data_IF_060772859152
#
_entry.id   IF_060772859152
#
_cell.length_a   1.000
_cell.length_b   1.000
_cell.length_c   1.000
_cell.angle_alpha   90.00
_cell.angle_beta   90.00
_cell.angle_gamma   90.00
#
_symmetry.space_group_name_H-M   'P 1'
#
loop_
_entity.id
_entity.type
_entity.pdbx_description
1 polymer ?
#
# COMPACT_ATOMS: atom_id res chain seq x y z
N UNK A 1 -41.51 -22.40 52.82
CA UNK A 1 -42.67 -22.12 53.03
C UNK A 1 -42.61 -20.65 53.22
N UNK A 2 -42.90 -19.81 51.91
CA UNK A 2 -43.18 -19.01 52.07
C UNK A 2 -44.47 -17.87 52.92
N UNK A 3 -44.08 -16.88 53.44
CA UNK A 3 -44.16 -15.70 52.60
C UNK A 3 -44.12 -13.95 53.08
N UNK A 4 -44.48 -13.36 52.16
CA UNK A 4 -44.61 -11.77 52.08
C UNK A 4 -44.79 -10.81 53.11
N UNK A 5 -44.03 -9.70 52.79
CA UNK A 5 -44.78 -8.60 53.16
C UNK A 5 -43.68 -7.45 52.88
N UNK A 6 -43.44 -6.12 51.77
CA UNK A 6 -44.26 -5.04 51.82
C UNK A 6 -44.10 -3.64 52.52
N UNK A 7 -44.07 -2.58 51.57
CA UNK A 7 -44.48 -1.03 52.40
C UNK A 7 -42.54 -0.75 51.80
N UNK A 8 -42.27 0.72 51.31
CA UNK A 8 -43.16 1.52 50.99
C UNK A 8 -42.59 2.95 51.21
N UNK A 9 -42.42 4.34 50.26
CA UNK A 9 -41.72 5.39 50.31
C UNK A 9 -41.64 6.19 51.61
N UNK A 10 -40.47 7.30 50.83
CA UNK A 10 -40.11 8.27 51.66
C UNK A 10 -39.50 9.46 50.75
N UNK A 11 -39.72 9.98 50.12
CA UNK A 11 -39.19 10.99 49.64
C UNK A 11 -38.90 12.43 50.82
N UNK A 12 -37.99 12.91 50.74
CA UNK A 12 -37.90 14.65 51.15
C UNK A 12 -37.14 15.70 50.24
N UNK A 13 -37.89 16.66 49.56
CA UNK A 13 -37.24 17.69 49.37
C UNK A 13 -36.87 18.49 49.93
N UNK A 14 -36.31 20.04 49.41
CA UNK A 14 -36.23 20.79 50.14
C UNK A 14 -34.68 21.80 51.04
N UNK A 15 -33.65 23.15 50.29
CA UNK A 15 -34.45 24.14 50.02
C UNK A 15 -32.95 25.12 49.47
N UNK A 16 -33.14 25.98 48.68
CA UNK A 16 -32.63 26.74 48.35
C UNK A 16 -31.87 27.59 49.53
N UNK A 17 -30.76 28.88 49.37
CA UNK A 17 -30.05 29.31 48.21
C UNK A 17 -29.43 30.55 49.23
N UNK A 18 -28.27 30.89 48.85
CA UNK A 18 -27.78 32.34 48.43
C UNK A 18 -26.25 32.43 48.20
N UNK A 19 -25.46 33.58 47.68
CA UNK A 19 -25.74 34.20 46.89
C UNK A 19 -24.23 35.23 46.57
N UNK A 20 -23.86 36.02 45.59
CA UNK A 20 -23.02 37.30 45.26
C UNK A 20 -21.51 37.00 45.15
N UNK A 21 -21.12 37.37 43.89
CA UNK A 21 -19.90 38.09 42.98
C UNK A 21 -20.03 39.58 43.33
N UNK A 22 -18.60 40.26 43.19
CA UNK A 22 -17.76 40.28 42.00
C UNK A 22 -16.95 41.11 42.33
N UNK A 23 -15.61 41.26 41.40
CA UNK A 23 -14.55 42.39 41.23
C UNK A 23 -13.01 41.44 41.19
N UNK A 24 -12.30 41.54 40.03
CA UNK A 24 -11.94 42.84 38.72
C UNK A 24 -11.12 42.44 37.87
N UNK A 25 -11.06 42.44 36.29
CA UNK A 25 -10.41 42.17 35.56
C UNK A 25 -8.97 43.30 35.36
N UNK A 26 -7.84 42.47 34.99
CA UNK A 26 -7.71 43.57 33.28
C UNK A 26 -7.15 42.54 31.99
N UNK A 27 -7.64 42.98 31.19
CA UNK A 27 -7.33 42.77 29.70
C UNK A 27 -5.63 42.41 29.35
N UNK A 28 -4.97 41.25 28.71
CA UNK A 28 -4.02 41.72 27.42
C UNK A 28 -4.31 40.38 26.69
N UNK A 29 -4.11 41.16 25.98
CA UNK A 29 -4.72 40.10 24.47
C UNK A 29 -3.56 39.19 23.98
N UNK A 30 -3.28 37.87 23.50
CA UNK A 30 -2.87 36.92 22.51
C UNK A 30 -3.68 36.28 22.32
N UNK A 31 -3.98 36.49 20.94
CA UNK A 31 -4.42 35.51 20.43
C UNK A 31 -3.71 34.46 19.80
N UNK A 32 -4.16 33.22 21.14
CA UNK A 32 -3.52 31.89 20.36
C UNK A 32 -4.83 31.11 19.93
N UNK A 33 -5.01 31.20 18.85
CA UNK A 33 -5.59 30.10 17.79
C UNK A 33 -5.50 29.06 18.49
N UNK A 34 -6.84 28.61 19.00
CA UNK A 34 -7.27 27.34 19.35
C UNK A 34 -7.49 26.87 18.01
N UNK A 35 -6.24 25.57 18.45
CA UNK A 35 -6.06 24.44 17.06
C UNK A 35 -6.80 23.40 17.55
N UNK A 36 -8.38 23.12 18.38
CA UNK A 36 -9.45 22.54 18.72
C UNK A 36 -10.04 21.84 17.18
N UNK A 37 -9.94 22.59 16.04
CA UNK A 37 -10.59 21.60 15.01
C UNK A 37 -9.94 20.73 14.48
N UNK A 38 -8.60 20.39 14.86
CA UNK A 38 -7.55 19.04 14.45
C UNK A 38 -7.81 17.78 15.41
N UNK A 39 -8.02 17.92 16.42
CA UNK A 39 -7.89 16.90 17.28
C UNK A 39 -9.45 15.93 16.78
N UNK A 40 -10.91 16.44 16.56
CA UNK A 40 -12.16 16.11 16.05
C UNK A 40 -12.13 14.85 14.61
N UNK A 41 -10.68 15.67 14.04
CA UNK A 41 -10.73 15.28 12.58
C UNK A 41 -9.05 13.88 12.90
N UNK A 42 -8.73 14.50 13.80
CA UNK A 42 -7.65 12.77 14.18
C UNK A 42 -8.23 11.57 14.79
N UNK A 43 -9.68 11.98 15.58
CA UNK A 43 -10.22 10.63 15.93
C UNK A 43 -10.94 10.10 14.77
N UNK A 44 -11.13 10.72 13.85
CA UNK A 44 -12.04 9.51 12.45
C UNK A 44 -10.87 9.20 12.19
N UNK A 45 -9.74 9.48 12.19
CA UNK A 45 -8.58 9.15 11.27
C UNK A 45 -8.24 7.38 11.74
N UNK A 46 -8.22 7.35 13.10
CA UNK A 46 -7.39 5.48 13.15
C UNK A 46 -8.43 5.35 14.67
N UNK A 47 -8.91 3.98 14.62
CA UNK A 47 -9.09 3.39 15.86
C UNK A 47 -8.51 3.16 17.16
N UNK A 48 -9.04 2.46 18.20
CA UNK A 48 -7.80 2.47 19.04
C UNK A 48 -7.10 0.98 19.09
N UNK A 49 -8.11 -0.10 17.94
CA UNK A 49 -7.08 -1.09 17.78
C UNK A 49 -6.00 -1.08 16.58
N UNK A 50 -5.85 0.10 15.66
CA UNK A 50 -4.94 0.67 14.92
C UNK A 50 -3.99 0.97 15.64
N UNK A 51 -4.05 2.03 16.13
CA UNK A 51 -3.23 2.67 17.23
C UNK A 51 -2.20 1.40 18.08
N UNK A 52 -2.75 0.90 18.80
CA UNK A 52 -1.87 -0.56 19.34
C UNK A 52 -1.45 -1.20 18.35
N UNK A 53 -1.40 -1.59 17.08
CA UNK A 53 -0.97 -2.12 16.36
C UNK A 53 0.74 -1.29 16.22
N UNK A 54 0.09 0.35 15.58
CA UNK A 54 0.77 1.38 15.56
C UNK A 54 2.17 1.17 16.07
N UNK A 55 1.52 1.71 17.59
CA UNK A 55 2.38 1.49 18.95
C UNK A 55 3.14 0.45 18.60
N UNK A 56 2.99 -0.75 18.13
CA UNK A 56 4.05 -2.21 18.81
C UNK A 56 5.01 -1.80 17.62
N UNK A 57 4.65 -1.76 16.52
CA UNK A 57 5.29 -2.06 15.28
C UNK A 57 6.15 -0.64 15.38
N UNK A 58 5.84 0.56 16.00
CA UNK A 58 7.10 1.47 16.48
C UNK A 58 8.11 1.18 17.45
N UNK A 59 7.71 0.92 18.07
CA UNK A 59 8.44 0.53 19.57
C UNK A 59 9.29 -1.32 18.91
N UNK A 60 8.44 -1.62 18.03
CA UNK A 60 9.98 -2.67 17.63
C UNK A 60 10.93 -2.14 16.61
N UNK A 61 11.02 -1.02 16.13
CA UNK A 61 11.62 -0.17 15.29
C UNK A 61 13.08 0.02 16.18
N UNK A 62 12.49 -0.04 17.68
CA UNK A 62 14.01 0.44 18.58
C UNK A 62 14.58 1.77 18.72
N UNK A 63 13.89 2.31 17.70
CA UNK A 63 14.31 3.92 17.50
C UNK A 63 14.19 4.62 18.73
N UNK A 64 13.50 4.36 19.69
CA UNK A 64 12.89 4.73 20.96
C UNK A 64 12.40 3.43 22.03
N UNK A 65 12.73 4.25 22.85
CA UNK A 65 12.77 3.29 24.06
C UNK A 65 11.02 3.51 24.29
N UNK A 66 10.48 2.37 25.07
CA UNK A 66 8.89 2.65 25.41
C UNK A 66 9.32 3.55 26.57
N UNK A 67 9.87 3.47 27.38
CA UNK A 67 9.84 4.89 28.70
C UNK A 67 10.17 6.26 27.60
N UNK A 68 10.61 6.50 26.85
CA UNK A 68 10.88 7.84 25.93
C UNK A 68 9.64 8.01 25.54
N UNK A 69 8.83 6.93 24.30
CA UNK A 69 7.99 7.33 24.09
C UNK A 69 6.62 7.67 25.01
N UNK A 70 6.41 6.93 25.93
CA UNK A 70 5.16 7.61 27.28
C UNK A 70 5.43 9.17 27.79
N UNK A 71 6.90 9.82 27.60
CA UNK A 71 6.95 10.91 28.34
C UNK A 71 6.64 11.64 27.38
N UNK A 72 6.89 11.50 25.95
CA UNK A 72 6.54 12.13 24.63
C UNK A 72 5.01 12.18 24.21
N UNK A 73 4.22 11.34 24.64
CA UNK A 73 2.70 11.07 24.71
C UNK A 73 1.83 11.94 25.96
N UNK A 74 2.89 12.24 27.20
CA UNK A 74 2.50 12.42 28.63
C UNK A 74 1.65 11.32 28.62
N UNK A 75 1.63 10.04 28.87
CA UNK A 75 1.13 8.71 29.27
C UNK A 75 1.97 7.87 30.36
N UNK A 76 0.68 7.91 31.20
CA UNK A 76 1.68 6.96 32.00
C UNK A 76 1.68 5.37 31.95
N UNK A 77 2.91 4.99 32.60
CA UNK A 77 3.12 3.40 32.11
C UNK A 77 1.55 2.00 32.45
N UNK A 78 0.90 2.31 33.58
CA UNK A 78 -0.06 1.95 34.45
C UNK A 78 -1.32 2.02 33.01
N UNK A 79 -1.30 2.97 32.38
CA UNK A 79 -2.80 3.64 31.52
C UNK A 79 -2.07 2.71 30.44
N UNK A 80 -0.74 2.74 29.61
CA UNK A 80 -0.54 2.27 28.60
C UNK A 80 -0.56 0.54 28.23
N UNK A 81 -0.22 0.18 29.79
CA UNK A 81 -0.38 -1.48 29.73
C UNK A 81 -1.33 -1.82 29.72
N UNK A 82 -2.28 -1.33 30.08
CA UNK A 82 -4.26 -1.37 30.35
C UNK A 82 -4.54 -1.37 28.67
N UNK A 83 -4.31 0.28 28.08
CA UNK A 83 -4.45 0.15 26.43
C UNK A 83 -4.14 -0.81 26.16
N UNK A 84 -2.62 -1.52 26.15
CA UNK A 84 -2.43 -2.40 25.14
C UNK A 84 -2.76 -3.81 25.23
N UNK A 85 -3.63 -4.13 26.63
CA UNK A 85 -4.35 -5.16 26.79
C UNK A 85 -5.91 -5.12 26.02
N UNK A 86 -6.53 -4.25 25.99
CA UNK A 86 -7.59 -4.11 25.33
C UNK A 86 -7.62 -5.09 24.26
N UNK A 87 -8.93 -5.07 23.59
CA UNK A 87 -9.12 -6.02 22.59
C UNK A 87 -9.90 -5.42 21.57
N UNK A 88 -11.26 -4.58 22.01
CA UNK A 88 -12.26 -4.30 20.87
C UNK A 88 -11.55 -2.93 20.09
N UNK A 89 -12.57 -2.50 19.30
CA UNK A 89 -11.97 -2.12 17.99
C UNK A 89 -11.88 -0.45 19.04
N UNK A 90 -12.77 -0.16 19.03
CA UNK A 90 -12.49 1.19 20.27
C UNK A 90 -12.15 1.39 21.84
N UNK A 91 -12.39 0.22 22.45
CA UNK A 91 -11.93 -0.16 23.64
C UNK A 91 -11.15 0.67 24.19
N UNK A 92 -10.81 1.09 25.01
CA UNK A 92 -9.72 2.31 25.53
C UNK A 92 -9.72 3.99 24.88
N UNK A 93 -11.02 4.53 24.21
CA UNK A 93 -10.49 5.52 23.92
C UNK A 93 -10.51 6.61 24.41
N UNK A 94 -10.81 6.15 26.32
CA UNK A 94 -11.22 7.37 27.03
C UNK A 94 -9.49 7.05 28.02
N UNK A 95 -8.69 6.20 27.15
CA UNK A 95 -6.99 6.35 27.73
C UNK A 95 -6.15 7.44 27.50
N UNK A 96 -5.35 8.03 27.87
CA UNK A 96 -4.56 9.19 27.98
C UNK A 96 -3.31 9.01 26.24
N UNK A 97 -3.18 7.42 27.00
CA UNK A 97 -2.44 6.37 25.67
C UNK A 97 -2.80 6.60 24.13
N UNK A 98 -4.28 6.96 24.14
CA UNK A 98 -4.85 6.95 22.53
C UNK A 98 -4.58 8.31 22.36
N UNK A 99 -5.08 9.06 22.78
CA UNK A 99 -4.99 10.74 22.94
C UNK A 99 -4.13 10.93 22.59
N UNK A 100 -2.81 10.42 23.27
CA UNK A 100 -1.06 11.41 22.74
C UNK A 100 -0.75 10.41 21.74
N UNK A 101 -0.93 9.40 22.10
CA UNK A 101 -0.45 8.29 20.28
C UNK A 101 -1.20 8.90 19.32
N UNK A 102 -2.15 9.51 19.59
CA UNK A 102 -2.88 9.98 17.95
C UNK A 102 -2.16 11.29 17.40
N UNK A 103 -1.69 12.55 18.55
CA UNK A 103 -1.05 13.37 18.84
C UNK A 103 0.41 12.99 17.67
N UNK A 104 0.94 12.16 18.24
CA UNK A 104 2.25 11.94 18.28
C UNK A 104 2.67 11.33 16.32
N UNK A 105 1.92 10.51 16.68
CA UNK A 105 1.90 9.66 14.87
C UNK A 105 1.52 10.76 13.69
N UNK A 106 0.12 11.65 14.21
CA UNK A 106 -0.07 12.41 13.17
C UNK A 106 1.18 13.74 13.12
N UNK A 107 1.88 14.29 13.93
CA UNK A 107 2.90 14.72 14.07
C UNK A 107 3.78 14.07 13.45
N UNK A 108 4.63 12.84 13.93
CA UNK A 108 5.22 12.44 12.77
C UNK A 108 4.59 12.12 11.34
N UNK A 109 3.53 12.15 10.64
CA UNK A 109 3.39 11.97 9.59
C UNK A 109 3.33 13.21 8.65
N UNK A 110 3.31 14.10 9.84
CA UNK A 110 3.21 15.57 9.23
C UNK A 110 4.61 16.10 8.92
N UNK A 111 5.74 15.48 9.79
CA UNK A 111 7.40 16.04 9.82
C UNK A 111 7.81 15.17 8.68
N UNK A 112 7.71 13.61 8.34
CA UNK A 112 7.88 13.28 7.34
C UNK A 112 7.70 13.33 5.95
N UNK A 113 6.18 14.37 6.10
CA UNK A 113 5.44 14.90 4.92
C UNK A 113 6.88 16.02 4.74
N UNK A 114 6.76 17.21 5.77
CA UNK A 114 7.45 18.00 5.55
C UNK A 114 9.09 17.85 4.90
N UNK A 115 9.65 16.94 5.57
CA UNK A 115 11.48 16.21 5.22
C UNK A 115 11.26 16.26 3.80
N UNK A 116 10.44 15.35 3.00
CA UNK A 116 9.93 14.66 2.04
C UNK A 116 9.95 15.94 1.44
N UNK A 117 9.16 16.48 1.11
CA UNK A 117 9.22 18.36 0.87
C UNK A 117 10.52 19.18 0.55
N UNK A 118 10.94 19.26 1.85
CA UNK A 118 12.33 19.69 1.98
C UNK A 118 12.98 18.83 1.11
N UNK A 119 13.36 18.38 1.30
CA UNK A 119 14.45 17.02 0.19
C UNK A 119 14.33 16.84 -1.12
N UNK A 120 12.95 17.30 -1.61
CA UNK A 120 12.27 17.43 -3.16
C UNK A 120 13.45 19.09 -3.15
N UNK A 121 13.16 20.02 -2.43
CA UNK A 121 13.34 21.23 -2.55
C UNK A 121 14.68 21.43 -2.61
N UNK A 122 15.71 20.66 -1.82
CA UNK A 122 17.36 20.48 -1.65
C UNK A 122 17.68 19.80 -2.75
N UNK A 123 16.77 19.28 -3.44
CA UNK A 123 17.73 18.22 -4.73
C UNK A 123 17.36 19.08 -5.77
N UNK A 124 16.55 19.70 -5.68
CA UNK A 124 16.52 21.06 -6.76
C UNK A 124 17.31 22.04 -6.88
N UNK A 125 17.77 22.70 -5.39
CA UNK A 125 18.82 23.94 -5.50
C UNK A 125 20.17 23.57 -5.60
N UNK A 126 20.35 22.15 -5.70
CA UNK A 126 22.30 21.96 -5.39
C UNK A 126 22.71 21.55 -6.99
N UNK A 127 21.64 21.68 -8.15
CA UNK A 127 22.23 21.48 -9.53
C UNK A 127 22.70 22.74 -10.24
N UNK A 128 23.52 23.21 -9.86
CA UNK A 128 24.05 24.20 -10.55
C UNK A 128 25.63 24.47 -10.24
N UNK A 129 26.57 23.97 -11.32
CA UNK A 129 28.17 24.15 -11.56
C UNK A 129 28.98 22.85 -11.07
N UNK A 130 29.27 22.37 -12.17
CA UNK A 130 30.73 22.29 -12.88
C UNK A 130 29.79 21.84 -14.38
N UNK A 131 30.83 22.15 -15.07
CA UNK A 131 31.02 22.45 -16.42
C UNK A 131 31.55 20.77 -17.37
N UNK A 132 31.66 20.32 -18.31
CA UNK A 132 31.43 19.44 -19.49
C UNK A 132 32.72 18.15 -19.08
N UNK A 133 31.90 17.15 -19.69
CA UNK A 133 32.09 16.16 -20.77
C UNK A 133 31.00 15.27 -21.00
N UNK A 134 30.92 14.99 -22.56
CA UNK A 134 30.19 14.09 -23.21
C UNK A 134 28.54 13.40 -22.40
N UNK A 135 27.50 13.51 -23.29
CA UNK A 135 27.07 12.81 -23.77
C UNK A 135 25.89 11.86 -22.61
N UNK A 136 24.51 11.73 -22.27
CA UNK A 136 23.46 11.90 -23.14
C UNK A 136 22.69 12.60 -21.96
N UNK A 137 21.21 12.87 -22.56
CA UNK A 137 20.66 13.66 -22.55
C UNK A 137 18.91 13.08 -21.45
N UNK A 138 18.94 12.72 -20.16
CA UNK A 138 17.72 12.73 -19.47
C UNK A 138 16.94 14.28 -18.40
N UNK A 139 16.33 14.77 -18.86
CA UNK A 139 16.17 15.79 -17.96
C UNK A 139 14.95 15.23 -16.52
N UNK A 140 15.30 16.08 -15.23
CA UNK A 140 14.71 15.93 -14.29
C UNK A 140 13.22 16.05 -14.51
N UNK A 141 12.10 16.07 -14.88
CA UNK A 141 10.73 16.33 -14.95
C UNK A 141 10.69 15.74 -13.21
N UNK A 142 9.30 16.45 -12.74
CA UNK A 142 9.05 16.52 -11.33
C UNK A 142 7.95 15.14 -11.51
N UNK A 143 7.96 14.74 -10.25
CA UNK A 143 7.09 13.14 -10.39
C UNK A 143 5.64 13.19 -10.79
N UNK A 144 5.16 14.72 -10.69
CA UNK A 144 3.90 15.04 -11.15
C UNK A 144 3.81 15.12 -12.75
N UNK A 145 5.07 16.26 -13.28
CA UNK A 145 5.32 16.24 -14.84
C UNK A 145 5.74 15.17 -15.39
N UNK A 146 6.45 14.14 -14.96
CA UNK A 146 6.87 12.55 -15.36
C UNK A 146 5.36 12.01 -15.45
N UNK A 147 4.30 11.74 -14.16
CA UNK A 147 3.20 11.37 -14.51
C UNK A 147 2.23 11.50 -15.80
N UNK A 148 2.40 13.15 -15.55
CA UNK A 148 1.15 13.30 -17.02
C UNK A 148 2.33 13.34 -18.52
N UNK A 149 3.37 13.10 -18.45
CA UNK A 149 4.24 13.17 -19.60
C UNK A 149 4.06 11.73 -20.06
N UNK A 150 4.02 10.65 -19.13
CA UNK A 150 3.70 9.00 -19.48
C UNK A 150 2.19 9.06 -19.56
N UNK A 151 1.41 9.85 -18.83
CA UNK A 151 0.12 9.34 -19.62
C UNK A 151 -0.29 9.97 -21.11
N UNK A 152 0.38 10.99 -21.23
CA UNK A 152 0.49 11.61 -23.07
C UNK A 152 0.92 10.10 -23.99
N UNK A 153 2.25 9.66 -23.49
CA UNK A 153 3.05 8.77 -23.97
C UNK A 153 2.31 7.37 -24.38
N UNK A 154 1.16 6.77 -23.03
CA UNK A 154 0.26 5.97 -23.82
C UNK A 154 -0.27 6.05 -24.77
N UNK A 155 -1.19 6.89 -25.44
CA UNK A 155 -1.85 7.57 -26.60
C UNK A 155 -1.13 7.03 -27.53
N UNK A 156 0.38 7.37 -27.34
CA UNK A 156 1.55 7.14 -28.66
C UNK A 156 1.94 6.15 -28.76
N UNK A 157 2.11 5.26 -28.07
CA UNK A 157 2.42 4.01 -27.62
C UNK A 157 1.76 3.20 -28.60
N UNK A 158 0.27 3.41 -28.14
CA UNK A 158 -0.73 2.61 -28.94
C UNK A 158 -0.62 3.04 -30.50
N UNK A 159 -0.83 4.10 -30.86
CA UNK A 159 -0.65 4.39 -31.99
C UNK A 159 0.41 3.81 -33.26
N UNK A 160 1.60 3.32 -32.37
CA UNK A 160 2.65 2.34 -33.06
C UNK A 160 1.98 1.35 -33.54
N UNK A 161 1.95 1.28 -35.13
CA UNK A 161 0.91 0.03 -35.61
C UNK A 161 2.13 -1.25 -35.16
N UNK A 162 1.94 -2.43 -34.91
CA UNK A 162 2.82 -3.30 -34.56
C UNK A 162 2.24 -4.29 -35.77
N UNK A 163 2.88 -5.25 -36.35
CA UNK A 163 2.19 -6.32 -37.41
C UNK A 163 1.46 -7.15 -36.81
N UNK A 164 0.53 -7.29 -37.54
CA UNK A 164 -0.62 -8.04 -36.95
C UNK A 164 -0.43 -9.91 -36.81
N UNK A 165 0.26 -10.31 -37.36
CA UNK A 165 1.12 -11.52 -37.09
C UNK A 165 2.38 -11.65 -36.35
N UNK A 166 2.37 -11.09 -35.46
CA UNK A 166 3.76 -10.82 -33.83
C UNK A 166 3.73 -11.87 -33.36
N UNK A 167 4.11 -12.82 -33.25
CA UNK A 167 5.31 -13.97 -32.52
C UNK A 167 5.45 -13.96 -30.99
N UNK A 168 5.30 -14.07 -29.96
CA UNK A 168 5.51 -13.85 -28.70
C UNK A 168 6.96 -14.53 -28.49
N UNK A 169 7.67 -13.69 -28.00
CA UNK A 169 9.34 -14.47 -27.30
C UNK A 169 9.19 -13.92 -26.20
N UNK A 170 8.79 -13.64 -25.32
CA UNK A 170 8.88 -12.94 -23.67
C UNK A 170 8.20 -14.19 -23.21
N UNK A 171 8.88 -14.68 -21.58
CA UNK A 171 8.07 -15.68 -20.86
C UNK A 171 6.76 -15.17 -20.49
N UNK A 172 5.63 -15.63 -19.72
CA UNK A 172 4.71 -15.29 -18.79
C UNK A 172 5.54 -14.61 -17.82
N UNK A 173 6.43 -15.23 -17.03
CA UNK A 173 7.18 -14.61 -15.73
C UNK A 173 7.75 -13.03 -16.47
N UNK A 174 8.42 -12.71 -17.18
CA UNK A 174 9.20 -11.95 -17.93
C UNK A 174 8.02 -10.37 -18.10
N UNK A 175 6.89 -10.73 -18.91
CA UNK A 175 5.44 -9.77 -19.01
C UNK A 175 4.77 -9.84 -17.94
N UNK A 176 5.05 -10.66 -16.47
CA UNK A 176 4.87 -10.13 -15.39
C UNK A 176 5.35 -9.02 -14.83
N UNK A 177 7.03 -8.80 -15.38
CA UNK A 177 7.63 -8.31 -14.32
C UNK A 177 7.60 -6.87 -15.24
N UNK A 178 7.49 -6.90 -16.45
CA UNK A 178 7.16 -5.84 -16.88
C UNK A 178 5.87 -4.94 -16.53
N UNK A 179 4.77 -5.93 -16.54
CA UNK A 179 3.12 -5.37 -15.85
C UNK A 179 3.86 -4.86 -14.72
N UNK A 180 4.36 -5.24 -13.95
CA UNK A 180 4.83 -5.18 -11.99
C UNK A 180 5.88 -3.44 -12.60
N UNK A 181 6.69 -3.17 -12.90
CA UNK A 181 7.33 -2.38 -13.28
C UNK A 181 6.57 -1.42 -13.46
N UNK A 182 5.38 -1.42 -14.79
CA UNK A 182 4.45 -0.57 -14.97
C UNK A 182 3.76 0.15 -13.90
N UNK A 183 3.30 -0.61 -12.99
CA UNK A 183 2.20 -0.08 -12.34
C UNK A 183 3.37 0.53 -10.83
N UNK A 184 4.33 -0.04 -10.62
CA UNK A 184 5.89 1.28 -9.98
C UNK A 184 5.92 2.72 -10.45
N UNK A 185 5.91 2.34 -11.69
CA UNK A 185 5.57 4.07 -12.29
C UNK A 185 4.19 4.66 -11.60
N UNK A 186 3.18 3.89 -11.78
CA UNK A 186 1.83 4.96 -10.89
C UNK A 186 1.48 5.69 -11.88
N UNK A 187 1.48 5.63 -13.33
CA UNK A 187 1.09 5.84 -14.22
C UNK A 187 -0.48 5.96 -14.64
N UNK A 188 -0.96 4.26 -14.45
CA UNK A 188 -2.08 4.14 -14.58
C UNK A 188 -2.30 3.06 -13.22
N UNK A 189 -3.39 3.30 -12.92
CA UNK A 189 -4.25 1.74 -12.20
C UNK A 189 -4.38 0.89 -12.54
N UNK A 190 -4.01 -0.04 -12.30
CA UNK A 190 -4.83 -1.57 -12.63
C UNK A 190 -6.34 -1.59 -13.36
N UNK A 191 -6.99 -1.37 -12.81
CA UNK A 191 -8.42 -0.83 -13.51
C UNK A 191 -8.21 -0.70 -14.82
N UNK A 192 -7.48 0.54 -15.00
CA UNK A 192 -7.68 1.46 -16.27
C UNK A 192 -6.50 0.47 -17.23
N UNK A 193 -5.45 0.17 -17.08
CA UNK A 193 -4.43 -0.60 -17.66
C UNK A 193 -5.55 -1.70 -18.06
N UNK A 194 -6.32 -2.85 -17.33
CA UNK A 194 -7.38 -3.52 -17.94
C UNK A 194 -8.25 -2.92 -18.85
N UNK A 195 -8.29 -2.07 -18.63
CA UNK A 195 -9.53 -1.47 -19.55
C UNK A 195 -8.66 -1.64 -21.07
N UNK A 196 -7.80 -0.64 -21.12
CA UNK A 196 -6.52 -0.60 -22.21
C UNK A 196 -6.46 -1.81 -23.21
N UNK A 197 -6.28 -2.70 -22.39
CA UNK A 197 -5.35 -4.33 -22.67
C UNK A 197 -7.24 -4.65 -23.26
N UNK A 198 -8.30 -4.28 -22.91
CA UNK A 198 -9.47 -4.72 -23.30
C UNK A 198 -9.91 -6.20 -22.75
N UNK A 199 -9.02 -6.02 -21.59
CA UNK A 199 -9.41 -7.67 -20.38
C UNK A 199 -9.87 -7.34 -19.16
N UNK A 200 -10.39 -8.33 -18.57
CA UNK A 200 -11.16 -8.29 -17.72
C UNK A 200 -9.82 -8.32 -16.35
N UNK A 201 -10.30 -7.21 -15.50
CA UNK A 201 -9.57 -7.09 -14.25
C UNK A 201 -9.19 -8.21 -13.23
N UNK A 202 -10.56 -8.95 -13.41
CA UNK A 202 -10.25 -10.69 -13.03
C UNK A 202 -9.21 -11.31 -13.28
N UNK A 203 -9.30 -11.29 -14.89
CA UNK A 203 -8.51 -12.12 -15.15
C UNK A 203 -6.63 -11.64 -15.02
N UNK A 204 -6.96 -10.40 -15.29
CA UNK A 204 -5.31 -9.85 -14.98
C UNK A 204 -4.73 -9.40 -13.36
N UNK A 205 -5.82 -9.68 -12.64
CA UNK A 205 -5.65 -10.16 -11.03
C UNK A 205 -4.85 -11.51 -11.33
N UNK A 206 -5.79 -12.77 -11.80
CA UNK A 206 -5.41 -14.02 -11.79
C UNK A 206 -3.88 -13.96 -12.67
N UNK A 207 -3.62 -13.27 -13.76
CA UNK A 207 -2.48 -13.32 -14.48
C UNK A 207 -1.38 -13.39 -13.96
N UNK A 208 -1.74 -12.07 -12.93
CA UNK A 208 -0.22 -11.37 -12.02
C UNK A 208 -0.23 -12.56 -10.47
N UNK A 209 -0.76 -13.44 -9.91
CA UNK A 209 -1.11 -14.50 -9.05
C UNK A 209 -0.36 -15.82 -9.33
N UNK A 210 -0.49 -16.12 -10.89
CA UNK A 210 0.16 -17.14 -11.40
C UNK A 210 1.60 -17.00 -11.18
N UNK A 211 2.89 -18.32 -10.86
CA UNK A 211 4.23 -18.55 -11.12
C UNK A 211 4.50 -19.29 -12.41
N UNK A 212 6.03 -18.93 -13.02
CA UNK A 212 6.32 -19.96 -13.85
C UNK A 212 6.06 -19.51 -15.55
N UNK A 213 7.24 -20.14 -16.06
CA UNK A 213 7.34 -19.15 -17.50
C UNK A 213 6.28 -19.90 -18.66
N UNK A 214 5.60 -20.34 -18.17
CA UNK A 214 4.06 -20.85 -19.42
C UNK A 214 2.60 -21.00 -18.76
N UNK A 215 2.98 -20.43 -17.01
CA UNK A 215 1.94 -20.10 -16.24
C UNK A 215 0.88 -18.72 -16.83
N UNK A 216 -0.55 -19.38 -17.03
CA UNK A 216 -1.41 -18.22 -17.05
C UNK A 216 -1.03 -17.79 -18.77
N UNK A 217 -1.00 -18.56 -19.74
CA UNK A 217 -1.10 -18.58 -21.17
C UNK A 217 -2.53 -18.13 -21.10
N UNK A 218 -2.40 -17.02 -22.68
CA UNK A 218 -3.91 -16.59 -22.60
C UNK A 218 -4.03 -14.80 -23.20
N UNK A 219 -5.22 -14.46 -22.98
CA UNK A 219 -5.18 -13.29 -23.31
C UNK A 219 -4.80 -11.99 -23.14
N UNK A 220 -4.61 -12.55 -21.58
CA UNK A 220 -4.02 -11.11 -20.95
C UNK A 220 -2.06 -11.52 -21.10
N UNK A 221 -1.56 -11.93 -21.04
CA UNK A 221 -0.62 -12.55 -21.88
C UNK A 221 -0.15 -12.14 -23.07
N UNK A 222 -0.91 -12.22 -24.00
CA UNK A 222 -0.95 -12.02 -25.68
C UNK A 222 -1.57 -10.61 -25.10
N UNK A 223 -2.07 -9.99 -25.40
CA UNK A 223 -2.45 -8.45 -25.14
C UNK A 223 -1.56 -7.65 -24.03
N UNK A 224 -0.74 -8.26 -23.33
CA UNK A 224 0.19 -7.14 -22.48
C UNK A 224 1.75 -7.32 -23.30
N UNK A 225 1.94 -8.59 -23.57
CA UNK A 225 3.07 -8.82 -24.32
C UNK A 225 3.17 -7.61 -25.71
N UNK A 226 1.44 -7.45 -26.16
CA UNK A 226 1.71 -6.44 -27.49
C UNK A 226 2.21 -5.45 -27.06
N UNK A 227 1.50 -4.55 -25.66
CA UNK A 227 1.72 -3.19 -25.66
C UNK A 227 2.72 -2.97 -24.89
N UNK A 228 3.73 -4.15 -23.79
CA UNK A 228 4.93 -3.44 -24.33
C UNK A 228 6.32 -3.60 -25.59
N UNK A 229 5.75 -4.79 -26.28
CA UNK A 229 6.43 -4.41 -27.73
C UNK A 229 6.01 -3.15 -28.29
N UNK A 230 4.70 -2.32 -28.58
CA UNK A 230 4.56 -1.21 -28.71
C UNK A 230 5.36 -0.25 -28.12
N UNK A 231 5.89 -0.05 -26.76
CA UNK A 231 6.09 0.40 -25.64
C UNK A 231 8.21 0.50 -25.83
N UNK A 232 8.35 -0.65 -26.44
CA UNK A 232 9.82 -0.86 -26.58
C UNK A 232 10.22 -0.42 -27.98
N UNK A 233 9.26 -0.21 -28.81
CA UNK A 233 9.51 0.35 -30.32
C UNK A 233 9.07 2.30 -30.10
N UNK A 234 8.28 2.37 -29.66
CA UNK A 234 8.11 3.79 -28.89
C UNK A 234 9.78 4.65 -28.48
N UNK A 235 9.96 3.47 -27.81
CA UNK A 235 10.99 3.90 -26.77
C UNK A 235 12.78 3.65 -27.15
N UNK A 236 12.60 2.82 -28.45
CA UNK A 236 13.75 2.67 -29.45
C UNK A 236 15.02 1.88 -28.31
N UNK A 237 14.06 1.11 -27.81
CA UNK A 237 14.92 0.03 -26.82
C UNK A 237 15.40 -0.83 -27.41
N UNK A 238 16.80 -1.61 -27.12
CA UNK A 238 17.35 -2.68 -27.85
C UNK A 238 16.76 -4.60 -27.29
N UNK A 239 16.60 -4.81 -28.44
CA UNK A 239 15.51 -6.40 -27.30
C UNK A 239 17.11 -6.95 -26.30
N UNK A 240 16.45 -7.20 -25.53
CA UNK A 240 16.78 -8.04 -24.25
C UNK A 240 17.48 -9.48 -25.05
N UNK A 241 18.63 -9.80 -24.44
CA UNK A 241 19.37 -10.92 -24.40
C UNK A 241 18.84 -12.54 -24.43
N UNK A 242 17.62 -12.04 -23.17
CA UNK A 242 16.87 -13.41 -23.39
C UNK A 242 15.73 -13.33 -24.67
N UNK A 243 15.61 -12.47 -25.18
CA UNK A 243 14.74 -12.72 -26.46
C UNK A 243 15.36 -13.13 -28.01
N UNK A 244 16.45 -12.73 -27.96
CA UNK A 244 17.81 -12.91 -28.78
C UNK A 244 18.18 -14.72 -29.11
N UNK A 245 18.32 -15.09 -27.32
CA UNK A 245 18.40 -16.58 -27.42
C UNK A 245 17.46 -17.33 -28.25
N UNK A 246 15.57 -16.67 -27.71
CA UNK A 246 14.48 -17.64 -27.70
C UNK A 246 14.37 -17.40 -29.56
N UNK A 247 14.52 -16.18 -30.12
CA UNK A 247 14.76 -16.05 -31.44
C UNK A 247 15.52 -17.06 -31.95
N UNK A 248 16.38 -17.03 -31.98
CA UNK A 248 17.77 -18.49 -32.37
C UNK A 248 17.40 -19.82 -31.89
N UNK A 249 16.83 -20.09 -30.88
CA UNK A 249 16.14 -21.58 -30.47
C UNK A 249 14.96 -21.70 -31.15
N UNK A 250 13.97 -20.72 -30.81
CA UNK A 250 12.46 -20.55 -31.39
C UNK A 250 11.94 -19.78 -32.20
N UNK A 251 12.07 -19.97 -33.70
CA UNK A 251 11.73 -19.01 -34.76
C UNK A 251 10.24 -18.55 -34.99
N UNK A 252 9.50 -19.79 -34.46
CA UNK A 252 8.07 -19.20 -34.30
C UNK A 252 7.41 -18.60 -33.13
N UNK A 253 8.22 -18.35 -31.81
CA UNK A 253 7.57 -17.85 -31.17
C UNK A 253 7.16 -18.89 -30.15
N UNK A 254 7.06 -18.23 -29.08
CA UNK A 254 6.19 -19.29 -27.64
C UNK A 254 4.76 -19.79 -28.28
N UNK A 255 4.07 -20.52 -28.10
CA UNK A 255 2.54 -21.12 -28.37
C UNK A 255 1.62 -20.61 -27.44
N UNK A 256 0.68 -20.11 -28.04
CA UNK A 256 0.16 -19.06 -27.46
C UNK A 256 -1.44 -20.18 -26.76
N UNK A 257 -1.45 -21.42 -26.93
CA UNK A 257 -2.35 -22.30 -26.34
C UNK A 257 -1.99 -23.29 -25.30
N UNK A 258 -2.77 -23.20 -24.45
CA UNK A 258 -2.78 -24.16 -23.28
C UNK A 258 -2.52 -25.99 -23.51
N UNK A 259 -1.47 -26.37 -23.37
CA UNK A 259 -1.11 -27.60 -23.67
C UNK A 259 -2.66 -28.11 -23.03
N UNK A 260 -3.53 -28.96 -23.26
CA UNK A 260 -4.52 -29.92 -22.34
C UNK A 260 -4.58 -30.93 -22.23
N UNK A 261 -3.33 -31.54 -22.18
CA UNK A 261 -2.54 -32.59 -21.90
C UNK A 261 -1.80 -32.60 -20.56
N UNK A 262 -1.56 -30.92 -19.90
CA UNK A 262 -1.25 -30.74 -18.72
C UNK A 262 -2.38 -31.08 -17.78
N UNK A 263 -3.13 -31.90 -17.53
CA UNK A 263 -4.26 -32.30 -16.41
C UNK A 263 -3.38 -32.79 -14.98
N UNK A 264 -3.05 -31.93 -13.79
CA UNK A 264 -2.63 -32.47 -12.87
C UNK A 264 -2.41 -34.09 -12.83
N UNK A 265 -1.13 -34.60 -12.73
CA UNK A 265 -1.20 -36.46 -12.15
C UNK A 265 -1.17 -35.85 -10.48
N UNK A 266 -2.19 -36.27 -10.13
CA UNK A 266 -2.35 -36.06 -8.59
C UNK A 266 -1.76 -37.44 -7.96
N UNK A 267 -0.71 -37.28 -7.28
CA UNK A 267 0.11 -38.31 -6.73
C UNK A 267 -0.91 -38.75 -5.55
N UNK A 268 -1.76 -39.72 -5.99
CA UNK A 268 -2.38 -40.62 -5.45
C UNK A 268 -2.75 -42.15 -6.00
N UNK A 269 -2.52 -41.92 -6.98
CA UNK A 269 -2.36 -43.47 -7.85
C UNK A 269 -1.40 -44.12 -8.32
N UNK A 270 -0.39 -44.04 -6.75
CA UNK A 270 1.00 -44.98 -6.72
C UNK A 270 0.54 -45.97 -5.53
N UNK A 271 -0.54 -46.86 -5.32
CA UNK A 271 -0.42 -48.57 -4.77
C UNK A 271 -0.57 -49.69 -5.70
N UNK A 272 0.97 -49.44 -6.55
CA UNK A 272 1.13 -50.82 -7.12
C UNK A 272 1.38 -51.52 -6.24
N UNK A 273 0.74 -52.68 -5.71
CA UNK A 273 0.51 -53.84 -5.05
C UNK A 273 2.46 -54.71 -5.54
N UNK A 274 2.84 -54.67 -4.73
CA UNK A 274 4.14 -55.32 -4.87
C UNK A 274 3.87 -56.73 -3.42
N UNK A 275 3.14 -57.65 -3.67
CA UNK A 275 3.51 -58.65 -2.88
C UNK A 275 4.56 -59.67 -2.75
N UNK A 276 5.61 -58.92 -2.07
CA UNK A 276 7.22 -59.86 -1.48
C UNK A 276 6.53 -60.95 -0.66
N UNK A 277 6.22 -62.32 -2.16
CA UNK A 277 6.27 -63.66 -1.24
C UNK A 277 7.72 -63.87 -0.36
N UNK A 278 8.05 -64.15 1.26
CA UNK A 278 9.04 -64.59 1.75
C UNK A 278 8.63 -66.23 1.95
N UNK A 279 9.28 -66.60 1.10
CA UNK A 279 9.54 -68.27 0.91
C UNK A 279 11.39 -68.18 0.96
N UNK A 280 12.40 -68.25 1.35
CA UNK A 280 13.53 -69.38 1.62
C UNK A 280 14.00 -69.20 3.11
#
# INVERSE_FOLDING_TARGET
MEDILSKSSSETESTLADAQEPQDVPATGEEESSDDEDDDILMERWTCQTIRGKIQKFLATKIMTQTAFLKEIGANSNSFQRFMKYKGVFQGSDNSTYSGSLCFFSGLEKKQKKEKAAAKIAAKTSGTKRKAATASADGEDTPAEKKKKLAGQIEEIEAVELPEDLKVFDDCDVVRDHIQSFFLTKVMPQAAFAAHLNVSLAALRKFLARKGKREGVGIVYKAAYFFFEKKRVFENAPKSNKRKKIEATMPNGYPLERDPTQFLFHVSDTEHKVKFDWER
#
